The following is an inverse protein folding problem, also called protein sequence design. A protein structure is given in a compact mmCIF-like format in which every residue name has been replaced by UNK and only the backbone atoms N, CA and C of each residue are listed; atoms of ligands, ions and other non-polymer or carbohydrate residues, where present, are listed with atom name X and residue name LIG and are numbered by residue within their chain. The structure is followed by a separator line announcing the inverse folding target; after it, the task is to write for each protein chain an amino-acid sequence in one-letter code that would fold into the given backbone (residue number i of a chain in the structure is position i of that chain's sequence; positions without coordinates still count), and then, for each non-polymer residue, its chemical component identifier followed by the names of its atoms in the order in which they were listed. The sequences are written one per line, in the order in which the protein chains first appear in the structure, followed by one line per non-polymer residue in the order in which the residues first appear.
data_IF_576570897202
#
_entry.id   IF_576570897202
#
_cell.length_a   1.000
_cell.length_b   1.000
_cell.length_c   1.000
_cell.angle_alpha   90.00
_cell.angle_beta   90.00
_cell.angle_gamma   90.00
#
_symmetry.space_group_name_H-M   'P 1'
#
loop_
_entity.id
_entity.type
_entity.pdbx_description
1 polymer ?
#
# COMPACT_ATOMS: atom_id res chain seq x y z
N UNK A 1 -24.33 -16.67 35.01
CA UNK A 1 -25.13 -17.82 34.15
C UNK A 1 -25.04 -19.01 35.29
N UNK A 2 -26.23 -19.59 35.57
CA UNK A 2 -26.64 -20.72 36.56
C UNK A 2 -27.31 -21.83 35.27
N UNK A 3 -26.44 -23.01 35.32
CA UNK A 3 -27.13 -24.23 34.65
C UNK A 3 -27.75 -25.06 35.33
N UNK A 4 -28.42 -25.40 35.06
CA UNK A 4 -29.56 -26.88 35.62
C UNK A 4 -29.96 -27.75 34.97
N UNK A 5 -29.77 -28.99 35.58
CA UNK A 5 -30.40 -30.31 34.64
C UNK A 5 -32.38 -29.95 35.15
N UNK A 6 -32.82 -30.54 34.33
CA UNK A 6 -34.30 -30.15 33.79
C UNK A 6 -35.14 -31.12 33.20
N UNK A 7 -36.38 -32.06 33.80
CA UNK A 7 -36.89 -32.65 33.10
C UNK A 7 -38.36 -32.61 32.32
N UNK A 8 -38.07 -32.80 31.08
CA UNK A 8 -39.62 -32.68 30.19
C UNK A 8 -40.84 -33.17 30.82
N UNK A 9 -41.54 -33.00 30.35
CA UNK A 9 -43.17 -33.65 30.37
C UNK A 9 -43.09 -34.93 29.50
N UNK A 10 -43.69 -36.22 30.36
CA UNK A 10 -43.26 -37.30 29.74
C UNK A 10 -43.94 -37.22 28.85
N UNK A 11 -43.69 -38.08 27.47
CA UNK A 11 -44.27 -38.83 26.59
C UNK A 11 -45.03 -39.65 26.21
N UNK A 12 -45.40 -40.36 25.21
CA UNK A 12 -46.71 -40.94 25.37
C UNK A 12 -45.67 -42.66 25.72
N UNK A 13 -44.88 -42.79 25.68
CA UNK A 13 -43.89 -43.81 26.82
C UNK A 13 -44.25 -43.65 27.98
N UNK A 14 -43.96 -42.73 28.75
CA UNK A 14 -43.72 -42.70 30.08
C UNK A 14 -42.47 -42.22 30.05
N UNK A 15 -41.41 -42.02 29.46
CA UNK A 15 -40.26 -41.23 29.35
C UNK A 15 -39.87 -39.80 29.40
N UNK A 16 -39.30 -38.84 29.71
CA UNK A 16 -39.38 -38.02 30.41
C UNK A 16 -37.56 -37.31 29.70
N UNK A 17 -37.70 -36.29 28.80
CA UNK A 17 -36.22 -36.50 28.08
C UNK A 17 -35.29 -35.27 29.15
N UNK A 18 -34.35 -35.41 29.23
CA UNK A 18 -33.35 -34.53 30.38
C UNK A 18 -32.76 -33.19 29.36
N UNK A 19 -32.75 -31.97 30.06
CA UNK A 19 -32.56 -30.68 29.32
C UNK A 19 -31.62 -30.01 30.52
N UNK A 20 -30.69 -29.27 30.12
CA UNK A 20 -29.85 -28.10 30.41
C UNK A 20 -30.51 -26.95 30.30
N UNK A 21 -30.87 -25.89 31.28
CA UNK A 21 -31.56 -24.69 31.78
C UNK A 21 -30.33 -23.97 31.91
N UNK A 22 -30.22 -22.85 30.81
CA UNK A 22 -29.37 -21.28 31.01
C UNK A 22 -30.18 -20.40 31.69
N UNK A 23 -30.05 -20.08 33.30
CA UNK A 23 -30.05 -19.18 33.02
C UNK A 23 -29.62 -17.85 33.18
N UNK A 24 -29.85 -16.58 32.49
CA UNK A 24 -29.22 -15.20 32.42
C UNK A 24 -29.41 -13.79 33.35
N UNK A 25 -30.51 -14.67 34.08
CA UNK A 25 -30.95 -13.12 34.92
C UNK A 25 -32.85 -12.68 34.59
N UNK A 26 -33.36 -12.25 34.48
CA UNK A 26 -34.19 -11.11 34.88
C UNK A 26 -34.65 -10.54 33.42
N UNK A 27 -35.30 -10.17 32.69
CA UNK A 27 -35.02 -9.15 31.95
C UNK A 27 -36.63 -8.76 31.34
N UNK A 28 -36.70 -7.09 31.64
CA UNK A 28 -37.74 -6.49 31.12
C UNK A 28 -38.17 -6.37 29.44
N UNK A 29 -39.82 -6.87 29.73
CA UNK A 29 -40.71 -6.37 28.20
C UNK A 29 -40.74 -5.28 28.21
N UNK A 30 -41.04 -5.18 27.16
CA UNK A 30 -41.81 -3.81 26.06
C UNK A 30 -43.04 -3.75 26.78
N UNK A 31 -43.51 -4.57 27.37
CA UNK A 31 -45.03 -4.27 28.70
C UNK A 31 -44.93 -3.92 30.15
N UNK A 32 -43.50 -4.03 30.22
CA UNK A 32 -42.77 -3.52 31.36
C UNK A 32 -42.79 -4.62 32.26
N UNK A 33 -43.36 -5.86 32.13
CA UNK A 33 -43.35 -7.29 32.69
C UNK A 33 -41.80 -7.70 33.04
N UNK A 34 -41.37 -8.30 33.87
CA UNK A 34 -40.21 -8.67 34.12
C UNK A 34 -40.19 -10.42 34.13
N UNK A 35 -39.57 -10.58 33.18
CA UNK A 35 -39.22 -12.28 32.71
C UNK A 35 -38.19 -13.19 32.83
N UNK A 36 -38.08 -14.16 33.37
CA UNK A 36 -36.68 -14.59 33.52
C UNK A 36 -36.13 -14.86 32.23
N UNK A 37 -34.98 -14.73 31.87
CA UNK A 37 -34.50 -14.84 30.59
C UNK A 37 -33.73 -16.46 30.75
N UNK A 38 -34.45 -17.16 29.46
CA UNK A 38 -34.08 -18.93 30.21
C UNK A 38 -33.97 -19.11 28.71
N UNK A 39 -32.09 -20.24 28.75
CA UNK A 39 -32.00 -20.87 27.33
C UNK A 39 -32.41 -22.28 27.35
N UNK A 40 -32.56 -23.41 26.86
CA UNK A 40 -32.76 -24.45 26.42
C UNK A 40 -32.03 -25.32 26.18
N UNK A 41 -31.05 -26.19 26.25
CA UNK A 41 -30.01 -27.53 25.46
C UNK A 41 -30.78 -29.09 25.83
N UNK A 42 -31.63 -29.31 24.83
CA UNK A 42 -32.16 -30.79 25.28
C UNK A 42 -30.63 -31.41 24.95
N UNK A 43 -30.24 -32.66 26.31
CA UNK A 43 -29.52 -33.61 26.13
C UNK A 43 -30.52 -35.11 25.66
N UNK A 44 -29.89 -36.05 24.71
CA UNK A 44 -30.00 -36.99 24.15
C UNK A 44 -30.22 -38.03 25.51
N UNK A 45 -30.49 -37.67 26.50
CA UNK A 45 -30.89 -38.78 27.44
C UNK A 45 -32.24 -38.88 28.19
N UNK A 46 -32.93 -40.07 28.56
CA UNK A 46 -34.30 -40.04 28.77
C UNK A 46 -34.24 -40.97 30.47
N UNK A 47 -35.51 -40.66 31.21
CA UNK A 47 -35.53 -41.18 32.34
C UNK A 47 -36.86 -41.56 32.20
N UNK A 48 -36.85 -42.78 33.05
CA UNK A 48 -38.60 -43.11 33.39
C UNK A 48 -39.52 -42.06 34.64
N UNK A 49 -40.42 -41.91 33.90
CA UNK A 49 -40.98 -40.96 35.15
C UNK A 49 -41.58 -41.98 35.96
N UNK A 50 -41.91 -42.95 36.46
CA UNK A 50 -42.09 -43.76 37.53
C UNK A 50 -41.75 -45.24 37.66
N UNK A 51 -40.46 -45.16 37.17
CA UNK A 51 -39.48 -46.56 37.87
C UNK A 51 -40.06 -47.31 38.62
N UNK A 52 -40.64 -48.96 37.58
CA UNK A 52 -41.16 -49.72 39.25
C UNK A 52 -40.02 -51.12 39.20
N UNK A 53 -39.37 -51.33 38.22
CA UNK A 53 -38.21 -52.12 37.94
C UNK A 53 -36.77 -51.23 38.86
N UNK A 54 -35.70 -52.73 39.36
CA UNK A 54 -34.36 -51.96 39.88
C UNK A 54 -34.01 -51.77 38.82
N UNK A 55 -34.18 -52.63 37.74
CA UNK A 55 -33.45 -51.68 36.30
C UNK A 55 -33.33 -50.49 35.93
N UNK A 56 -34.96 -49.81 35.64
CA UNK A 56 -35.31 -48.93 35.58
C UNK A 56 -34.86 -47.81 36.99
N UNK A 57 -34.90 -48.30 37.75
CA UNK A 57 -34.50 -46.92 38.73
C UNK A 57 -32.66 -47.10 38.52
N UNK A 58 -31.94 -47.85 38.54
CA UNK A 58 -30.45 -47.92 38.25
C UNK A 58 -30.25 -47.35 36.61
N UNK A 59 -30.84 -47.47 35.66
CA UNK A 59 -31.00 -46.96 34.39
C UNK A 59 -31.66 -45.38 34.71
N UNK A 60 -32.14 -44.63 35.26
CA UNK A 60 -32.37 -43.18 35.64
C UNK A 60 -31.47 -42.51 36.45
N UNK A 61 -30.54 -43.08 37.09
CA UNK A 61 -29.30 -42.95 38.18
C UNK A 61 -28.21 -42.78 37.00
N UNK A 62 -28.09 -43.67 36.00
CA UNK A 62 -27.24 -43.65 35.41
C UNK A 62 -27.03 -42.42 34.13
N UNK A 63 -28.73 -42.48 33.80
CA UNK A 63 -28.93 -40.70 32.83
C UNK A 63 -28.80 -39.82 33.72
N UNK A 64 -29.27 -39.89 34.77
CA UNK A 64 -29.15 -38.65 35.79
C UNK A 64 -27.66 -38.43 36.24
N UNK A 65 -26.69 -38.75 35.86
CA UNK A 65 -25.31 -38.90 36.33
C UNK A 65 -24.54 -38.30 35.48
N UNK A 66 -25.17 -38.90 33.80
CA UNK A 66 -24.48 -38.30 32.60
C UNK A 66 -24.61 -36.62 32.66
N UNK A 67 -26.18 -36.05 33.12
CA UNK A 67 -26.76 -35.18 32.90
C UNK A 67 -25.80 -34.28 33.76
N UNK A 68 -25.60 -34.94 35.18
CA UNK A 68 -24.59 -33.96 36.03
C UNK A 68 -23.42 -33.33 35.20
N UNK A 69 -22.78 -34.48 34.49
CA UNK A 69 -21.41 -34.38 33.56
C UNK A 69 -21.53 -33.45 32.48
N UNK A 70 -22.32 -33.80 32.37
CA UNK A 70 -22.89 -32.70 30.96
C UNK A 70 -23.11 -31.10 31.56
N UNK A 71 -24.02 -31.13 32.53
CA UNK A 71 -23.98 -29.95 33.22
C UNK A 71 -22.59 -29.14 33.79
N UNK A 72 -21.55 -30.19 34.14
CA UNK A 72 -20.41 -29.67 34.87
C UNK A 72 -19.13 -29.37 33.45
N UNK A 73 -19.28 -30.25 32.35
CA UNK A 73 -18.49 -29.32 31.18
C UNK A 73 -19.03 -28.13 30.78
N UNK A 74 -20.07 -28.20 30.29
CA UNK A 74 -21.01 -26.52 30.08
C UNK A 74 -20.69 -25.20 31.13
N UNK A 75 -20.55 -25.86 32.27
CA UNK A 75 -19.79 -24.58 33.55
C UNK A 75 -18.71 -24.37 33.70
N UNK A 76 -17.52 -25.77 33.12
CA UNK A 76 -15.94 -25.27 32.81
C UNK A 76 -16.37 -24.58 31.62
N UNK A 77 -16.70 -24.85 30.46
CA UNK A 77 -16.59 -24.31 29.27
C UNK A 77 -16.79 -22.65 29.75
N UNK A 78 -18.36 -22.49 30.01
CA UNK A 78 -18.38 -21.21 30.62
C UNK A 78 -17.64 -20.00 31.39
N UNK A 79 -16.92 -21.23 32.18
CA UNK A 79 -16.24 -20.16 33.19
C UNK A 79 -14.58 -19.90 32.32
N UNK A 80 -14.44 -21.29 31.39
CA UNK A 80 -13.01 -20.71 30.23
C UNK A 80 -13.38 -19.45 29.55
N UNK A 81 -14.61 -19.48 28.82
CA UNK A 81 -15.00 -18.31 27.95
C UNK A 81 -15.04 -17.08 29.31
N UNK A 82 -14.96 -17.16 30.38
CA UNK A 82 -15.36 -16.00 31.16
C UNK A 82 -13.78 -15.76 32.17
N UNK A 83 -12.30 -16.85 31.77
CA UNK A 83 -11.41 -16.86 32.51
C UNK A 83 -10.63 -16.67 31.64
N UNK A 84 -10.53 -16.55 29.89
CA UNK A 84 -9.61 -15.74 28.93
C UNK A 84 -8.01 -16.52 29.03
N UNK A 85 -8.24 -17.66 29.34
CA UNK A 85 -7.12 -18.88 29.81
C UNK A 85 -6.45 -18.55 27.68
N UNK A 86 -7.46 -18.90 26.43
CA UNK A 86 -7.00 -18.52 25.03
C UNK A 86 -6.23 -17.48 24.84
N UNK A 87 -6.79 -16.59 25.51
CA UNK A 87 -5.78 -14.89 25.47
C UNK A 87 -4.58 -14.75 25.97
N UNK A 88 -4.82 -15.41 27.46
CA UNK A 88 -3.52 -15.16 28.03
C UNK A 88 -2.36 -16.02 27.01
N UNK A 89 -2.81 -17.35 26.59
CA UNK A 89 -1.74 -18.11 25.73
C UNK A 89 -1.25 -17.49 24.87
N UNK A 90 -2.00 -16.47 23.72
CA UNK A 90 -1.73 -15.88 22.64
C UNK A 90 -0.89 -14.90 22.97
N UNK A 91 -1.25 -13.73 23.98
CA UNK A 91 -0.77 -13.03 24.67
C UNK A 91 0.65 -12.87 25.30
N UNK A 92 1.02 -14.44 25.70
CA UNK A 92 2.44 -14.41 26.21
C UNK A 92 3.02 -15.44 25.24
N UNK A 93 2.94 -15.37 23.99
CA UNK A 93 3.35 -16.00 22.45
C UNK A 93 4.30 -14.72 22.11
N UNK A 94 5.26 -15.44 21.51
CA UNK A 94 6.56 -14.53 20.55
C UNK A 94 6.17 -13.49 19.98
N UNK A 95 6.17 -12.02 20.27
CA UNK A 95 5.94 -11.47 18.79
C UNK A 95 6.88 -11.22 17.78
N UNK A 96 8.50 -11.46 18.21
CA UNK A 96 9.59 -12.01 17.56
C UNK A 96 8.88 -13.09 16.56
N UNK A 97 8.52 -14.20 16.77
CA UNK A 97 8.27 -15.44 15.80
C UNK A 97 7.58 -14.92 15.40
N UNK A 98 6.20 -14.28 15.60
CA UNK A 98 5.26 -13.85 14.97
C UNK A 98 6.17 -12.99 13.58
N UNK A 99 6.29 -12.32 13.94
CA UNK A 99 7.17 -11.09 13.23
C UNK A 99 7.56 -11.50 11.94
N UNK A 100 9.22 -12.49 12.25
CA UNK A 100 9.89 -13.13 11.88
C UNK A 100 9.12 -14.19 10.57
N UNK A 101 8.10 -14.57 11.11
CA UNK A 101 7.35 -15.87 10.57
C UNK A 101 6.52 -14.75 8.90
N UNK A 102 5.92 -13.43 9.96
CA UNK A 102 4.86 -12.48 8.83
C UNK A 102 6.04 -12.26 7.64
N UNK A 103 7.10 -11.82 8.13
CA UNK A 103 8.16 -11.15 7.20
C UNK A 103 8.52 -12.34 6.02
N UNK A 104 9.17 -13.74 6.72
CA UNK A 104 9.07 -14.32 5.73
C UNK A 104 8.31 -14.64 4.48
N UNK A 105 6.81 -14.44 4.58
CA UNK A 105 5.64 -14.58 3.65
C UNK A 105 5.82 -13.33 2.51
N UNK A 106 6.48 -11.89 3.24
CA UNK A 106 6.81 -11.17 2.11
C UNK A 106 8.21 -11.28 1.33
N UNK A 107 8.71 -12.54 1.51
CA UNK A 107 9.94 -12.88 0.41
C UNK A 107 9.48 -13.27 -0.73
N UNK A 108 8.52 -14.04 -0.97
CA UNK A 108 8.04 -14.09 -2.47
C UNK A 108 7.36 -12.67 -2.91
N UNK A 109 7.18 -11.81 -2.32
CA UNK A 109 6.91 -10.37 -3.36
C UNK A 109 7.95 -9.41 -3.24
N UNK A 110 7.88 -7.95 -3.32
CA UNK A 110 8.73 -7.20 -3.64
C UNK A 110 10.60 -7.12 -2.84
N UNK A 111 11.61 -8.03 -3.46
CA UNK A 111 12.90 -8.28 -2.67
C UNK A 111 12.90 -6.83 -1.75
N UNK A 112 12.87 -5.36 -2.70
CA UNK A 112 12.76 -4.11 -2.22
C UNK A 112 12.20 -4.15 -0.65
N UNK A 113 10.87 -4.58 -0.41
CA UNK A 113 10.05 -4.33 0.72
C UNK A 113 10.35 -5.64 1.62
N UNK A 114 10.50 -6.59 1.23
CA UNK A 114 11.34 -7.30 2.11
C UNK A 114 12.59 -7.35 3.12
N UNK A 115 13.51 -6.61 2.02
CA UNK A 115 14.62 -6.23 2.96
C UNK A 115 14.46 -4.97 4.11
N UNK A 116 13.12 -4.18 3.58
CA UNK A 116 12.48 -3.31 5.15
C UNK A 116 12.03 -4.00 6.22
N UNK A 117 11.32 -4.94 6.09
CA UNK A 117 10.82 -5.46 6.97
C UNK A 117 12.00 -6.10 7.82
N UNK A 118 12.76 -6.94 7.12
CA UNK A 118 13.99 -7.36 8.09
C UNK A 118 14.66 -6.74 8.69
N UNK A 119 15.25 -5.22 7.93
CA UNK A 119 15.68 -4.11 8.75
C UNK A 119 15.37 -3.26 9.67
N UNK A 120 13.39 -3.43 9.63
CA UNK A 120 12.78 -3.32 10.94
C UNK A 120 12.53 -3.98 12.19
N UNK A 121 12.81 -5.34 11.80
CA UNK A 121 12.51 -6.39 12.52
C UNK A 121 14.61 -6.21 13.61
N UNK A 122 15.51 -5.81 13.07
CA UNK A 122 16.82 -5.65 13.50
C UNK A 122 16.54 -4.69 14.40
N UNK A 123 15.94 -3.34 14.03
CA UNK A 123 15.66 -2.16 14.89
C UNK A 123 15.32 -2.31 15.83
N UNK A 124 14.02 -3.31 15.80
CA UNK A 124 13.13 -3.25 16.89
C UNK A 124 14.06 -4.59 17.91
N UNK A 125 14.66 -5.62 17.50
CA UNK A 125 15.46 -6.06 18.29
C UNK A 125 16.73 -5.44 19.38
N UNK A 126 16.92 -4.54 18.50
CA UNK A 126 18.50 -3.74 18.99
C UNK A 126 17.53 -2.54 19.89
N UNK A 127 16.34 -2.01 19.69
CA UNK A 127 16.08 -1.12 20.81
C UNK A 127 15.26 -2.34 22.23
N UNK A 128 14.41 -3.36 21.88
CA UNK A 128 14.19 -3.71 23.09
C UNK A 128 14.94 -4.52 24.31
N UNK A 129 16.39 -4.89 23.07
CA UNK A 129 17.41 -5.49 23.86
C UNK A 129 17.83 -6.97 24.31
N UNK A 130 16.64 -7.81 24.43
CA UNK A 130 16.03 -9.26 25.03
C UNK A 130 15.79 -10.06 23.59
N UNK A 131 16.10 -11.16 24.22
CA UNK A 131 15.71 -12.06 23.31
C UNK A 131 14.55 -12.45 22.57
N UNK A 132 13.37 -11.85 23.59
CA UNK A 132 12.27 -12.39 23.46
C UNK A 132 11.36 -10.94 23.67
N UNK A 133 10.35 -11.09 23.18
CA UNK A 133 9.39 -10.02 23.36
C UNK A 133 7.38 -10.51 23.09
N UNK A 134 6.96 -10.63 24.41
CA UNK A 134 5.95 -10.88 24.05
C UNK A 134 4.94 -10.21 23.67
N UNK A 135 3.88 -10.32 23.10
CA UNK A 135 2.72 -9.45 22.72
C UNK A 135 2.09 -8.57 23.77
N UNK A 136 1.98 -9.00 24.91
CA UNK A 136 1.98 -8.25 25.71
C UNK A 136 2.62 -7.32 27.13
N UNK A 137 3.38 -7.21 26.27
CA UNK A 137 4.84 -6.30 26.49
C UNK A 137 4.63 -4.83 25.36
N UNK A 138 3.80 -5.19 24.01
CA UNK A 138 3.75 -4.50 23.62
C UNK A 138 3.14 -3.47 23.50
N UNK A 139 2.81 -2.48 24.51
CA UNK A 139 1.82 -0.95 24.52
C UNK A 139 2.29 -0.03 23.91
N UNK A 140 1.17 1.32 24.52
CA UNK A 140 1.58 2.22 23.74
C UNK A 140 2.77 2.86 24.07
N UNK A 141 3.41 2.89 25.71
CA UNK A 141 4.60 3.53 25.86
C UNK A 141 5.62 2.61 24.89
N UNK A 142 5.86 1.52 24.84
CA UNK A 142 6.56 0.84 23.98
C UNK A 142 6.76 1.07 22.57
N UNK A 143 5.47 1.04 22.17
CA UNK A 143 5.37 1.72 20.87
C UNK A 143 6.31 3.52 20.36
N UNK A 144 5.76 4.25 21.34
CA UNK A 144 5.92 5.32 21.34
C UNK A 144 7.74 5.56 22.00
N UNK A 145 8.00 4.43 22.77
CA UNK A 145 9.88 4.91 22.90
C UNK A 145 10.13 4.01 21.69
N UNK A 146 9.68 2.90 21.06
CA UNK A 146 10.48 2.71 19.89
C UNK A 146 10.87 3.18 18.60
N UNK A 147 9.42 4.39 18.51
CA UNK A 147 9.02 5.59 17.80
C UNK A 147 10.19 6.34 17.74
N UNK A 148 10.75 7.07 19.14
CA UNK A 148 11.66 8.16 19.27
C UNK A 148 12.62 7.52 19.09
N UNK A 149 12.76 5.99 19.54
CA UNK A 149 14.71 5.83 19.35
C UNK A 149 15.15 5.56 17.84
N UNK A 150 14.10 5.78 16.93
CA UNK A 150 14.38 5.10 15.53
C UNK A 150 14.19 7.09 14.86
N UNK A 151 14.67 7.98 15.82
CA UNK A 151 14.28 9.29 15.20
C UNK A 151 15.57 10.29 15.94
N UNK A 152 15.41 9.18 17.39
CA UNK A 152 16.69 10.79 17.91
C UNK A 152 17.90 9.52 18.41
N UNK A 153 17.51 8.41 18.52
CA UNK A 153 18.96 7.56 19.44
C UNK A 153 19.45 6.84 18.36
N UNK A 154 19.29 6.14 17.30
CA UNK A 154 19.20 5.24 16.64
C UNK A 154 20.54 6.29 15.53
N UNK A 155 21.79 5.81 15.45
CA UNK A 155 22.70 5.86 14.87
C UNK A 155 22.99 4.95 13.26
N UNK A 156 23.25 5.60 12.33
CA UNK A 156 23.40 4.87 11.10
C UNK A 156 24.90 4.19 11.21
N UNK A 157 25.47 2.89 10.24
CA UNK A 157 26.75 2.57 10.31
C UNK A 157 27.60 3.75 10.07
N UNK A 158 27.32 4.84 9.67
CA UNK A 158 27.93 6.33 9.56
C UNK A 158 28.36 7.18 10.36
N UNK A 159 27.52 6.72 11.79
CA UNK A 159 27.43 7.49 13.06
C UNK A 159 26.55 8.70 12.61
N UNK A 160 25.55 8.77 11.78
CA UNK A 160 24.33 9.71 11.07
C UNK A 160 22.94 9.32 11.83
N UNK A 161 22.25 10.49 11.83
CA UNK A 161 20.88 9.91 12.54
C UNK A 161 20.08 9.62 11.10
N UNK A 162 19.35 8.20 11.53
CA UNK A 162 18.36 8.08 10.54
C UNK A 162 17.63 8.85 9.72
N UNK A 163 17.40 9.01 8.68
CA UNK A 163 16.43 9.64 7.67
C UNK A 163 15.24 9.42 8.07
N UNK A 164 13.95 10.93 8.23
CA UNK A 164 12.80 10.52 8.74
C UNK A 164 12.06 9.59 8.11
N UNK A 165 12.14 9.30 6.47
CA UNK A 165 11.60 8.78 5.54
C UNK A 165 12.02 7.23 5.87
N UNK A 166 13.05 6.81 6.38
CA UNK A 166 13.36 5.83 6.54
C UNK A 166 13.13 5.18 7.94
N UNK A 167 13.31 5.59 8.91
CA UNK A 167 12.50 5.78 10.67
C UNK A 167 11.04 5.66 10.30
N UNK A 168 10.03 6.31 9.54
CA UNK A 168 8.87 5.98 8.56
C UNK A 168 8.72 4.79 8.39
N UNK A 169 9.33 4.36 7.33
CA UNK A 169 8.85 2.72 6.68
C UNK A 169 8.96 1.74 7.47
N UNK A 170 10.40 1.76 8.88
CA UNK A 170 10.69 0.46 9.61
C UNK A 170 9.44 0.64 11.02
N UNK A 171 8.94 1.62 11.14
CA UNK A 171 8.18 1.92 12.12
C UNK A 171 7.03 1.06 11.49
N UNK A 172 6.23 1.86 10.35
CA UNK A 172 5.34 1.26 9.67
C UNK A 172 5.20 -0.21 9.58
N UNK A 173 6.39 -0.69 8.92
CA UNK A 173 6.62 -3.08 9.34
C UNK A 173 5.84 -2.88 10.46
N UNK A 174 6.55 -2.41 11.60
CA UNK A 174 5.89 -3.01 12.78
C UNK A 174 4.42 -2.77 13.44
N UNK A 175 4.17 -1.75 12.93
CA UNK A 175 2.60 -1.35 12.95
C UNK A 175 1.76 -2.32 11.97
N UNK A 176 2.15 -2.74 10.54
CA UNK A 176 1.58 -3.92 9.55
C UNK A 176 1.55 -4.91 10.47
N UNK A 177 2.55 -5.42 11.27
CA UNK A 177 2.83 -6.83 11.75
C UNK A 177 1.28 -6.44 13.12
N UNK A 178 1.53 -5.29 13.45
CA UNK A 178 0.46 -5.56 15.06
C UNK A 178 -1.19 -5.55 14.05
N UNK A 179 -1.22 -4.84 12.98
CA UNK A 179 -2.32 -4.74 12.64
C UNK A 179 -2.77 -6.21 11.84
N UNK A 180 -1.58 -6.89 11.41
CA UNK A 180 -2.36 -8.38 11.16
C UNK A 180 -2.25 -9.42 12.12
N UNK A 181 -1.99 -9.16 13.50
CA UNK A 181 -2.43 -10.03 14.59
C UNK A 181 -3.43 -9.43 15.02
N UNK A 182 -3.66 -8.52 15.20
CA UNK A 182 -5.17 -7.93 15.16
C UNK A 182 -6.47 -8.53 14.86
N UNK A 183 -5.89 -8.83 13.05
CA UNK A 183 -7.12 -9.00 12.08
C UNK A 183 -6.90 -10.19 12.12
N UNK A 184 -6.11 -11.17 12.94
CA UNK A 184 -5.98 -12.95 13.21
C UNK A 184 -6.07 -13.44 14.15
N UNK A 185 -6.84 -12.22 15.17
CA UNK A 185 -7.12 -12.34 16.43
C UNK A 185 -6.33 -13.05 17.93
N UNK A 186 -4.65 -12.41 17.35
CA UNK A 186 -3.87 -12.91 18.07
C UNK A 186 -3.92 -11.97 19.28
N UNK A 187 -4.03 -10.51 18.88
CA UNK A 187 -4.72 -9.38 19.86
C UNK A 187 -5.98 -9.04 20.18
N UNK A 188 -6.48 -9.02 21.02
CA UNK A 188 -7.85 -7.80 21.29
C UNK A 188 -8.31 -6.59 21.25
N UNK A 189 -7.04 -5.90 21.84
CA UNK A 189 -6.60 -4.43 21.93
C UNK A 189 -5.68 -4.32 20.50
N UNK A 190 -5.76 -3.26 20.24
CA UNK A 190 -4.34 -3.03 18.77
C UNK A 190 -3.43 -1.47 19.46
N UNK A 191 -2.39 -1.53 19.85
CA UNK A 191 -2.18 -0.50 21.17
C UNK A 191 -1.40 0.68 19.73
N UNK A 192 -1.18 -0.18 18.37
CA UNK A 192 -1.42 0.93 17.51
C UNK A 192 -2.13 2.31 17.04
N UNK A 193 -3.31 1.98 17.24
CA UNK A 193 -4.20 3.09 17.51
C UNK A 193 -4.58 4.16 18.12
N UNK A 194 -3.41 3.96 19.49
CA UNK A 194 -3.04 5.24 20.24
C UNK A 194 -2.05 5.52 20.41
N UNK A 195 -1.52 5.12 19.18
CA UNK A 195 0.25 5.86 18.61
C UNK A 195 0.20 6.85 17.29
N UNK A 196 0.92 7.65 17.47
CA UNK A 196 0.99 8.77 15.83
C UNK A 196 2.03 7.86 15.32
N UNK A 197 1.71 7.96 13.65
CA UNK A 197 2.19 7.20 13.09
C UNK A 197 3.52 8.36 12.88
N UNK A 198 4.96 8.19 12.38
CA UNK A 198 6.11 9.32 11.49
C UNK A 198 5.97 9.91 10.14
N UNK A 199 4.99 10.91 10.34
CA UNK A 199 4.75 11.28 9.28
C UNK A 199 6.10 11.56 8.38
N UNK A 200 6.32 11.05 7.15
CA UNK A 200 7.05 10.91 5.79
C UNK A 200 6.72 12.50 5.51
N UNK A 201 8.05 12.74 5.68
CA UNK A 201 8.23 14.11 4.60
C UNK A 201 8.55 14.32 3.36
N UNK A 202 7.76 15.27 2.82
CA UNK A 202 7.85 15.18 1.42
C UNK A 202 9.87 15.97 0.99
N UNK A 203 10.36 15.12 0.41
CA UNK A 203 11.85 15.24 -0.30
C UNK A 203 11.77 15.73 -1.99
N UNK A 204 12.46 17.47 -1.86
CA UNK A 204 12.44 18.10 -2.98
C UNK A 204 12.45 16.93 -4.02
N UNK A 205 12.11 16.83 -4.76
CA UNK A 205 12.58 15.73 -6.14
C UNK A 205 13.28 16.79 -7.27
N UNK A 206 14.00 15.95 -7.77
CA UNK A 206 15.42 16.73 -8.80
C UNK A 206 14.37 16.42 -9.93
N UNK A 207 14.61 17.25 -10.74
CA UNK A 207 14.23 17.49 -12.04
C UNK A 207 15.15 18.29 -12.99
N UNK A 208 15.19 18.27 -14.41
CA UNK A 208 16.25 19.14 -15.33
C UNK A 208 15.46 19.77 -15.92
N UNK A 209 15.31 21.35 -16.17
CA UNK A 209 14.95 22.29 -17.32
C UNK A 209 15.24 21.65 -18.72
N UNK A 210 14.12 21.83 -19.80
CA UNK A 210 14.23 21.62 -20.86
C UNK A 210 15.81 22.24 -21.68
N UNK A 211 16.40 23.13 -20.95
CA UNK A 211 17.71 23.72 -21.49
C UNK A 211 18.88 22.38 -20.94
N UNK A 212 18.77 22.46 -19.54
CA UNK A 212 20.27 21.37 -19.19
C UNK A 212 19.71 19.87 -19.96
N UNK A 213 18.28 19.54 -20.01
CA UNK A 213 18.36 18.31 -20.87
C UNK A 213 19.16 18.45 -22.44
N UNK A 214 18.58 19.50 -23.05
CA UNK A 214 19.56 20.06 -24.11
C UNK A 214 20.97 20.00 -24.08
N UNK A 215 21.65 20.09 -23.15
CA UNK A 215 22.95 20.18 -22.78
C UNK A 215 23.13 18.90 -22.14
N UNK A 216 22.98 17.92 -21.87
CA UNK A 216 23.06 16.40 -21.97
C UNK A 216 23.15 15.98 -23.12
N UNK A 217 22.02 16.60 -24.03
CA UNK A 217 22.10 15.76 -25.64
C UNK A 217 23.45 16.14 -26.14
N UNK A 218 23.82 16.89 -25.95
CA UNK A 218 25.50 17.57 -26.62
C UNK A 218 26.61 16.61 -25.87
N UNK A 219 26.28 16.50 -24.39
CA UNK A 219 27.38 16.37 -23.50
C UNK A 219 27.67 14.76 -24.04
N UNK A 220 29.06 14.33 -23.89
CA UNK A 220 29.79 12.99 -24.06
C UNK A 220 29.36 12.17 -22.93
N UNK A 221 28.41 10.64 -23.07
CA UNK A 221 28.04 9.98 -21.99
C UNK A 221 28.69 8.40 -22.10
N UNK A 222 29.60 7.87 -21.42
CA UNK A 222 30.47 6.68 -21.48
C UNK A 222 29.51 5.81 -22.14
N UNK A 223 28.50 5.50 -21.88
CA UNK A 223 27.91 4.72 -22.33
C UNK A 223 26.40 4.98 -23.25
N UNK A 224 26.31 4.42 -24.45
CA UNK A 224 25.09 5.33 -25.22
C UNK A 224 23.85 4.80 -24.79
N UNK A 225 23.50 3.73 -24.69
CA UNK A 225 22.27 3.29 -24.25
C UNK A 225 22.17 4.16 -22.63
N UNK A 226 22.68 4.14 -21.96
CA UNK A 226 22.44 4.52 -20.74
C UNK A 226 21.84 6.23 -20.94
N UNK A 227 22.63 7.10 -21.94
CA UNK A 227 22.22 8.16 -22.72
C UNK A 227 20.77 8.16 -23.52
N UNK A 228 20.22 7.06 -24.11
CA UNK A 228 19.45 6.89 -24.65
C UNK A 228 18.10 6.81 -24.15
N UNK A 229 18.26 5.69 -22.97
CA UNK A 229 17.42 5.51 -21.87
C UNK A 229 16.77 6.72 -21.08
N UNK A 230 18.02 7.43 -20.91
CA UNK A 230 17.49 8.57 -20.23
C UNK A 230 16.94 9.63 -20.66
N UNK A 231 17.26 9.97 -21.58
CA UNK A 231 16.75 11.36 -22.73
C UNK A 231 15.58 11.09 -22.64
N UNK A 232 14.85 9.10 -23.03
CA UNK A 232 13.93 8.49 -23.49
C UNK A 232 12.88 8.62 -22.24
N UNK A 233 13.21 8.34 -20.99
CA UNK A 233 12.68 8.88 -19.79
C UNK A 233 12.34 10.23 -19.75
N UNK A 234 13.27 11.50 -19.94
CA UNK A 234 12.62 12.85 -20.12
C UNK A 234 12.00 13.22 -21.01
N UNK A 235 11.30 12.54 -21.71
CA UNK A 235 10.29 12.83 -23.01
C UNK A 235 9.07 11.66 -23.02
N UNK A 236 9.08 10.61 -22.15
CA UNK A 236 8.01 10.44 -22.31
C UNK A 236 7.82 9.42 -20.69
N UNK A 237 7.79 9.89 -20.07
CA UNK A 237 7.66 10.11 -18.39
C UNK A 237 7.63 8.68 -17.73
N UNK A 238 9.02 7.44 -18.50
CA UNK A 238 8.90 6.18 -18.60
C UNK A 238 9.89 5.65 -17.38
N UNK A 239 9.27 4.92 -16.04
CA UNK A 239 10.34 4.83 -14.80
C UNK A 239 11.55 3.42 -15.76
N UNK A 240 12.37 3.56 -15.07
CA UNK A 240 13.85 2.70 -15.30
C UNK A 240 13.19 1.57 -15.60
N UNK A 241 12.21 0.52 -14.74
CA UNK A 241 11.93 -0.74 -14.95
C UNK A 241 11.14 -1.26 -15.67
N UNK A 242 10.40 0.23 -16.48
CA UNK A 242 9.67 -0.27 -17.76
C UNK A 242 10.43 -0.04 -18.77
N UNK A 243 11.55 1.10 -18.92
CA UNK A 243 12.38 1.43 -19.51
C UNK A 243 12.94 0.16 -20.35
N UNK A 244 13.37 -0.57 -19.36
CA UNK A 244 14.38 -1.84 -18.98
C UNK A 244 13.83 -2.78 -19.47
N UNK A 245 12.63 -3.00 -19.63
CA UNK A 245 11.51 -4.06 -20.06
C UNK A 245 10.96 -3.94 -21.18
N UNK A 246 11.48 -2.92 -21.94
CA UNK A 246 10.68 -2.23 -23.13
C UNK A 246 11.25 -3.43 -24.50
N UNK A 247 9.91 -4.44 -24.89
CA UNK A 247 10.62 -4.77 -26.26
C UNK A 247 10.49 -4.13 -27.40
N UNK A 248 10.89 -4.63 -28.45
CA UNK A 248 10.55 -4.32 -29.86
C UNK A 248 8.99 -4.79 -30.09
N UNK A 249 8.18 -5.47 -29.60
CA UNK A 249 7.06 -6.00 -29.77
C UNK A 249 6.07 -4.79 -29.49
N UNK A 250 6.32 -3.98 -28.09
CA UNK A 250 5.41 -3.24 -27.57
C UNK A 250 5.65 -2.14 -28.70
N UNK A 251 6.37 -2.01 -29.43
CA UNK A 251 6.32 -0.64 -29.81
C UNK A 251 5.79 -0.69 -31.70
N UNK A 252 4.45 0.25 -31.84
CA UNK A 252 3.50 -0.08 -32.61
C UNK A 252 3.77 1.25 -33.42
N UNK A 253 4.20 1.06 -34.98
CA UNK A 253 4.02 2.61 -36.24
C UNK A 253 2.60 2.35 -36.44
N UNK A 254 1.66 3.59 -35.98
CA UNK A 254 0.10 3.59 -36.44
C UNK A 254 -0.12 4.79 -37.56
N UNK A 255 1.40 5.52 -37.68
CA UNK A 255 0.78 6.74 -38.98
C UNK A 255 2.32 6.39 -39.12
N UNK A 256 2.79 7.12 -40.58
CA UNK A 256 3.82 7.40 -40.90
C UNK A 256 4.82 7.45 -40.35
N UNK A 257 6.16 7.58 -39.74
CA UNK A 257 6.90 8.02 -38.78
C UNK A 257 6.56 8.28 -37.36
N UNK A 258 4.93 8.29 -36.75
CA UNK A 258 4.30 8.46 -35.55
C UNK A 258 4.22 6.70 -34.85
N UNK A 259 4.74 6.54 -33.84
CA UNK A 259 5.26 5.55 -33.03
C UNK A 259 4.46 5.47 -31.61
N UNK A 260 3.58 4.44 -30.89
CA UNK A 260 3.25 4.48 -29.93
C UNK A 260 3.46 3.52 -29.45
N UNK A 261 4.15 3.30 -27.69
CA UNK A 261 4.01 2.13 -26.64
C UNK A 261 2.62 1.35 -26.61
N UNK A 262 2.67 0.03 -26.60
CA UNK A 262 1.72 -0.30 -25.82
C UNK A 262 1.97 -1.44 -24.79
N UNK A 263 1.46 -0.69 -23.60
CA UNK A 263 1.39 -1.78 -22.01
C UNK A 263 0.25 -2.52 -22.27
N UNK A 264 0.64 -3.82 -21.75
CA UNK A 264 0.03 -5.02 -21.05
C UNK A 264 -0.17 -4.69 -19.73
N UNK A 265 -0.79 -3.76 -19.03
CA UNK A 265 -1.16 -3.55 -17.39
C UNK A 265 -1.84 -4.77 -17.21
N UNK A 266 -1.21 -5.66 -16.68
CA UNK A 266 -0.87 -6.76 -15.98
C UNK A 266 -1.41 -6.59 -14.70
N UNK A 267 -1.35 -5.08 -14.09
CA UNK A 267 -1.14 -4.21 -12.79
C UNK A 267 -2.84 -3.63 -12.45
N UNK A 268 -3.46 -3.94 -13.45
CA UNK A 268 -5.39 -3.18 -13.07
C UNK A 268 -6.28 -4.12 -13.54
N UNK A 269 -5.86 -5.00 -12.63
CA UNK A 269 -7.42 -6.65 -12.91
C UNK A 269 -8.18 -6.10 -12.24
N UNK A 270 -8.49 -4.95 -11.56
CA UNK A 270 -9.63 -4.45 -10.86
C UNK A 270 -10.38 -3.28 -11.63
N UNK A 271 -10.65 -3.84 -13.05
CA UNK A 271 -10.90 -2.90 -13.66
C UNK A 271 -10.91 -2.51 -15.51
N UNK A 272 -11.64 -3.11 -16.12
CA UNK A 272 -11.67 -2.74 -17.47
C UNK A 272 -10.24 -3.56 -18.54
N UNK A 273 -10.03 -4.30 -19.40
CA UNK A 273 -9.01 -4.05 -20.09
C UNK A 273 -8.63 -2.30 -20.80
N UNK A 274 -8.03 -1.96 -20.40
CA UNK A 274 -7.15 -1.09 -20.34
C UNK A 274 -5.65 -1.04 -20.79
N UNK A 275 -5.36 -1.48 -22.52
CA UNK A 275 -4.31 -0.94 -23.28
C UNK A 275 -3.84 0.17 -23.11
N UNK A 276 -2.87 0.84 -22.32
CA UNK A 276 -2.63 2.01 -21.76
C UNK A 276 -1.50 2.24 -22.90
N UNK A 277 -2.17 3.39 -24.40
CA UNK A 277 -1.36 3.66 -25.46
C UNK A 277 -0.51 5.13 -25.16
N UNK A 278 1.03 5.36 -25.04
CA UNK A 278 1.45 6.28 -24.77
C UNK A 278 2.38 6.71 -26.13
N UNK A 279 1.82 7.90 -26.71
CA UNK A 279 2.45 8.47 -28.30
C UNK A 279 3.25 8.93 -27.73
N UNK A 280 4.31 8.39 -29.26
CA UNK A 280 6.09 9.16 -28.31
C UNK A 280 6.12 10.57 -29.68
N UNK A 281 6.70 11.28 -29.03
CA UNK A 281 7.38 12.41 -29.27
C UNK A 281 8.24 12.03 -30.34
N UNK A 282 8.72 12.93 -31.15
CA UNK A 282 9.88 12.44 -32.21
C UNK A 282 10.80 12.50 -31.68
N UNK A 283 11.27 13.30 -30.71
CA UNK A 283 12.45 13.10 -29.83
C UNK A 283 12.50 11.78 -28.75
N UNK A 284 11.65 11.41 -28.75
CA UNK A 284 11.45 9.87 -28.15
C UNK A 284 11.85 8.74 -29.48
N UNK A 285 11.57 8.75 -30.72
CA UNK A 285 11.90 7.89 -31.57
C UNK A 285 12.69 7.95 -32.27
N UNK A 286 13.37 9.05 -32.62
CA UNK A 286 14.89 9.16 -32.16
C UNK A 286 15.75 8.81 -31.75
N UNK A 287 15.77 8.63 -30.20
CA UNK A 287 16.48 7.38 -29.23
C UNK A 287 15.97 6.24 -28.74
N UNK A 288 14.98 5.69 -29.44
CA UNK A 288 14.75 4.13 -30.08
C UNK A 288 15.70 3.70 -31.24
N UNK A 289 16.18 4.48 -32.35
CA UNK A 289 17.33 3.85 -32.66
C UNK A 289 16.55 2.87 -34.06
N UNK A 290 15.35 3.21 -34.36
CA UNK A 290 14.24 2.40 -35.25
C UNK A 290 15.13 1.74 -36.55
N UNK A 291 16.16 2.40 -36.93
CA UNK A 291 17.31 2.07 -38.04
C UNK A 291 18.14 0.55 -37.62
N UNK A 292 18.41 0.18 -36.06
CA UNK A 292 18.51 -0.91 -35.65
C UNK A 292 18.08 -1.57 -34.62
N UNK A 293 16.42 -1.67 -35.60
CA UNK A 293 15.54 -2.19 -34.44
C UNK A 293 16.58 -3.89 -34.71
N UNK A 294 16.15 -4.41 -33.56
CA UNK A 294 15.90 -6.12 -33.47
C UNK A 294 15.11 -6.89 -33.29
N UNK A 295 14.90 -7.65 -32.87
CA UNK A 295 13.68 -9.10 -32.89
C UNK A 295 13.02 -8.34 -32.00
N UNK A 296 11.35 -9.14 -32.51
CA UNK A 296 10.08 -8.35 -31.93
C UNK A 296 10.77 -8.32 -29.83
N UNK A 297 11.17 -9.52 -29.47
CA UNK A 297 11.32 -10.20 -28.24
C UNK A 297 12.58 -9.36 -28.06
N UNK A 298 13.24 -8.88 -28.04
CA UNK A 298 14.51 -8.29 -28.30
C UNK A 298 14.24 -6.80 -27.01
N UNK A 299 15.07 -6.37 -26.20
CA UNK A 299 14.81 -5.28 -26.03
C UNK A 299 15.42 -3.95 -26.60
N UNK A 300 14.55 -2.92 -26.09
CA UNK A 300 15.30 -1.57 -27.12
C UNK A 300 16.25 -0.91 -26.55
N UNK A 301 16.52 -1.35 -25.31
CA UNK A 301 17.38 -0.74 -24.65
C UNK A 301 18.58 -1.84 -23.93
N UNK A 302 19.22 -2.97 -24.83
CA UNK A 302 19.84 -3.72 -24.99
C UNK A 302 21.55 -3.25 -23.79
N UNK A 303 21.20 -4.08 -22.89
CA UNK A 303 22.96 -3.64 -22.23
C UNK A 303 22.19 -2.61 -20.83
N UNK A 304 21.58 -2.28 -20.76
CA UNK A 304 20.86 -1.15 -19.99
C UNK A 304 20.98 -2.01 -18.82
N UNK A 305 21.58 -1.48 -17.65
CA UNK A 305 21.61 -2.15 -15.72
C UNK A 305 21.87 -1.30 -14.91
N UNK A 306 21.10 -1.75 -13.90
CA UNK A 306 20.59 -1.15 -12.69
C UNK A 306 21.91 -1.40 -11.44
N UNK A 307 23.03 -0.48 -11.06
CA UNK A 307 23.83 -0.36 -10.70
C UNK A 307 24.56 0.38 -10.20
N UNK A 308 25.92 0.40 -9.06
CA UNK A 308 26.44 1.68 -8.79
C UNK A 308 27.44 2.29 -9.94
N UNK A 309 28.01 1.47 -10.68
CA UNK A 309 28.46 2.34 -11.65
C UNK A 309 27.22 2.84 -12.80
N UNK A 310 26.48 2.38 -13.11
CA UNK A 310 24.96 3.40 -14.27
C UNK A 310 25.16 4.66 -13.42
N UNK A 311 24.77 4.35 -12.24
CA UNK A 311 24.12 5.81 -11.15
C UNK A 311 25.30 6.93 -11.34
N UNK A 312 26.87 6.08 -10.84
CA UNK A 312 28.02 6.81 -11.06
C UNK A 312 27.92 7.84 -12.61
N UNK A 313 27.90 6.96 -13.64
CA UNK A 313 28.20 7.39 -15.10
C UNK A 313 26.68 8.39 -15.32
N UNK A 314 25.76 8.15 -14.62
CA UNK A 314 24.88 8.80 -15.22
C UNK A 314 25.11 10.62 -14.09
N UNK A 315 25.64 10.29 -13.43
CA UNK A 315 26.14 11.75 -12.71
C UNK A 315 27.41 12.81 -13.02
N UNK A 316 28.55 11.82 -13.56
CA UNK A 316 29.50 12.13 -14.15
C UNK A 316 28.93 12.69 -15.26
N UNK A 317 28.20 12.04 -15.79
CA UNK A 317 27.48 12.67 -17.56
C UNK A 317 27.10 13.96 -16.90
N UNK A 318 25.85 14.25 -16.28
CA UNK A 318 25.50 15.52 -15.85
C UNK A 318 26.51 16.76 -15.54
N UNK A 319 27.52 16.61 -14.60
CA UNK A 319 28.46 17.04 -14.23
C UNK A 319 29.02 17.59 -15.73
N UNK A 320 29.49 16.60 -16.76
CA UNK A 320 30.26 16.73 -17.61
C UNK A 320 29.23 18.24 -18.74
N UNK A 321 27.74 17.77 -18.75
CA UNK A 321 27.06 18.86 -19.30
C UNK A 321 26.76 20.30 -18.51
N UNK A 322 27.35 20.77 -17.44
CA UNK A 322 27.31 21.84 -16.54
C UNK A 322 26.14 21.45 -15.50
N UNK A 323 25.63 20.25 -15.16
CA UNK A 323 24.58 20.14 -14.20
C UNK A 323 24.95 19.85 -12.76
N UNK A 324 24.84 20.88 -11.95
CA UNK A 324 25.37 21.02 -10.39
C UNK A 324 24.26 19.52 -9.63
N UNK A 325 23.32 19.48 -9.95
CA UNK A 325 22.07 18.87 -9.47
C UNK A 325 22.01 17.11 -9.09
N UNK A 326 22.11 16.69 -8.27
CA UNK A 326 22.35 15.76 -7.73
C UNK A 326 20.84 14.63 -8.82
N UNK A 327 21.82 14.30 -9.77
CA UNK A 327 20.66 13.31 -10.89
C UNK A 327 20.69 12.05 -10.03
N UNK A 328 19.49 11.34 -10.61
CA UNK A 328 19.71 10.10 -10.78
C UNK A 328 18.65 9.79 -11.70
N UNK A 329 17.80 8.11 -12.42
CA UNK A 329 18.05 8.19 -12.96
C UNK A 329 15.88 8.54 -13.04
N UNK A 330 15.42 8.52 -12.52
CA UNK A 330 13.95 8.88 -11.63
C UNK A 330 13.97 10.65 -11.95
N UNK A 331 14.94 11.41 -11.89
CA UNK A 331 14.66 12.98 -12.50
C UNK A 331 14.44 12.94 -13.69
N UNK A 332 14.80 11.86 -14.54
CA UNK A 332 13.76 11.81 -16.12
C UNK A 332 12.77 12.20 -15.92
N UNK A 333 12.10 10.96 -15.30
CA UNK A 333 10.12 11.00 -15.28
C UNK A 333 9.77 12.78 -14.62
N UNK A 334 10.49 12.88 -13.26
CA UNK A 334 10.25 14.39 -13.08
C UNK A 334 10.16 15.59 -13.92
N UNK A 335 11.27 15.77 -14.86
CA UNK A 335 11.51 16.10 -15.77
C UNK A 335 10.52 16.37 -16.67
N UNK A 336 10.07 15.13 -16.99
CA UNK A 336 9.03 15.10 -18.37
C UNK A 336 7.36 15.59 -17.92
N UNK A 337 7.39 15.08 -16.28
CA UNK A 337 6.11 15.92 -15.33
C UNK A 337 6.42 17.22 -15.23
N UNK A 338 7.61 17.85 -15.51
CA UNK A 338 7.62 19.11 -14.99
C UNK A 338 7.26 20.15 -16.21
N UNK A 339 8.04 19.09 -17.41
CA UNK A 339 7.93 19.69 -18.43
C UNK A 339 6.58 20.11 -19.30
N UNK A 340 5.52 19.01 -18.67
CA UNK A 340 4.51 18.61 -19.53
C UNK A 340 3.54 19.27 -18.56
N UNK A 341 3.50 19.83 -17.68
CA UNK A 341 3.10 20.93 -16.61
C UNK A 341 3.14 22.27 -16.77
N UNK A 342 3.96 22.64 -17.47
CA UNK A 342 4.82 24.10 -17.86
C UNK A 342 4.12 24.50 -19.47
N UNK A 343 3.74 23.23 -19.97
CA UNK A 343 3.00 23.46 -21.11
C UNK A 343 1.54 23.28 -20.96
N UNK A 344 0.71 23.27 -20.54
CA UNK A 344 -0.20 23.33 -19.95
C UNK A 344 -1.22 21.74 -19.75
N UNK A 345 -0.92 21.09 -19.72
CA UNK A 345 -1.39 19.22 -19.45
C UNK A 345 -1.90 19.88 -18.40
N UNK A 346 -3.29 19.86 -17.96
CA UNK A 346 -3.47 19.26 -16.55
C UNK A 346 -3.20 18.40 -15.52
N UNK A 347 -3.13 18.19 -14.77
CA UNK A 347 -2.92 16.94 -13.26
C UNK A 347 -3.43 15.91 -13.54
N UNK A 348 -4.59 15.85 -13.99
CA UNK A 348 -5.10 14.47 -14.56
C UNK A 348 -4.81 13.87 -15.60
N UNK A 349 -4.45 14.75 -16.81
CA UNK A 349 -4.08 13.83 -17.90
C UNK A 349 -2.83 13.45 -17.97
N UNK A 350 -1.88 14.00 -16.81
CA UNK A 350 -0.55 14.11 -16.38
C UNK A 350 -0.37 12.74 -15.49
N UNK A 351 -1.55 12.53 -14.65
CA UNK A 351 -1.53 11.00 -13.91
C UNK A 351 -1.63 10.28 -14.92
N UNK A 352 -2.34 10.15 -15.84
CA UNK A 352 -2.84 9.42 -16.71
C UNK A 352 -1.41 8.67 -17.58
N UNK A 353 -0.69 10.27 -18.38
CA UNK A 353 0.26 9.88 -18.79
C UNK A 353 1.61 8.62 -17.74
N UNK A 354 1.72 9.45 -16.95
CA UNK A 354 2.39 8.41 -15.92
C UNK A 354 2.18 7.13 -15.28
N UNK A 355 0.81 6.92 -15.64
CA UNK A 355 0.30 5.76 -14.88
C UNK A 355 0.58 6.17 -14.10
N UNK A 356 -0.03 6.47 -12.87
CA UNK A 356 -0.53 6.68 -11.52
C UNK A 356 -1.69 6.18 -11.26
N UNK A 357 -2.04 5.10 -10.02
CA UNK A 357 -2.99 4.80 -9.43
C UNK A 357 -3.96 5.60 -8.70
N UNK A 358 -3.27 6.69 -8.27
CA UNK A 358 -4.20 7.61 -7.44
C UNK A 358 -3.18 9.08 -7.53
N UNK A 359 -4.16 9.63 -7.56
CA UNK A 359 -3.96 11.46 -8.16
C UNK A 359 -2.86 12.38 -7.02
N UNK A 360 -2.63 11.78 -5.86
CA UNK A 360 -2.57 11.89 -4.80
C UNK A 360 -1.14 11.85 -5.22
N UNK A 361 -0.70 10.71 -5.81
CA UNK A 361 0.90 10.60 -6.43
C UNK A 361 1.26 11.72 -7.14
N UNK A 362 0.55 11.97 -7.86
CA UNK A 362 0.96 13.69 -9.05
C UNK A 362 0.70 14.59 -8.48
N UNK A 363 0.34 14.88 -6.81
CA UNK A 363 -0.04 16.28 -5.88
C UNK A 363 1.79 16.24 -5.86
N UNK A 364 2.38 15.58 -5.99
CA UNK A 364 4.04 16.23 -5.22
C UNK A 364 4.75 17.23 -6.25
N UNK A 365 3.82 17.47 -7.81
CA UNK A 365 4.14 18.92 -8.07
C UNK A 365 2.88 19.82 -7.67
N UNK A 366 2.77 19.92 -7.01
CA UNK A 366 1.80 20.61 -6.40
C UNK A 366 1.76 22.53 -6.31
N UNK A 367 3.27 22.73 -6.30
CA UNK A 367 4.42 24.08 -6.02
C UNK A 367 4.50 24.63 -7.34
N UNK A 368 4.33 23.82 -8.41
CA UNK A 368 4.23 23.56 -10.23
C UNK A 368 2.94 24.01 -10.72
N UNK A 369 2.09 23.35 -9.93
CA UNK A 369 0.57 23.47 -10.57
C UNK A 369 -0.19 25.13 -9.10
N UNK A 370 0.56 25.98 -8.48
CA UNK A 370 -0.10 26.59 -7.81
C UNK A 370 0.94 28.10 -8.57
N UNK A 371 2.19 27.89 -8.91
CA UNK A 371 2.52 28.66 -9.88
C UNK A 371 2.30 29.07 -11.29
N UNK A 372 1.09 28.32 -11.73
CA UNK A 372 0.67 28.43 -12.93
C UNK A 372 -0.91 28.71 -12.68
N UNK A 373 -1.27 28.58 -11.80
CA UNK A 373 -2.67 29.39 -11.02
C UNK A 373 -2.27 30.88 -11.25
N UNK A 374 -1.13 31.43 -10.64
CA UNK A 374 -1.06 32.29 -10.56
C UNK A 374 -0.49 32.92 -11.99
N UNK A 375 -0.16 32.71 -13.12
CA UNK A 375 0.12 33.27 -14.42
C UNK A 375 -1.22 33.03 -15.18
N UNK A 376 -2.16 31.96 -14.89
CA UNK A 376 -3.26 32.07 -15.43
C UNK A 376 -4.23 33.02 -15.00
N UNK A 377 -4.05 33.56 -14.00
CA UNK A 377 -4.87 34.61 -13.40
C UNK A 377 -4.49 35.91 -13.50
N UNK A 378 -3.20 35.99 -13.93
CA UNK A 378 -2.48 37.16 -14.46
C UNK A 378 -2.64 37.37 -16.28
N UNK A 379 -2.83 36.19 -16.62
CA UNK A 379 -3.08 36.51 -18.20
C UNK A 379 -4.47 36.43 -19.01
N UNK A 380 -5.30 36.18 -17.38
CA UNK A 380 -6.62 36.48 -17.90
C UNK A 380 -7.11 38.29 -18.56
N UNK A 381 -7.82 38.02 -19.72
CA UNK A 381 -8.01 39.23 -20.60
C UNK A 381 -8.13 40.40 -20.21
N UNK A 382 -7.39 41.50 -19.90
CA UNK A 382 -8.32 42.69 -19.47
C UNK A 382 -9.70 43.36 -20.23
N UNK A 383 -11.11 42.58 -19.19
CA UNK A 383 -11.94 42.73 -19.66
C UNK A 383 -12.35 44.61 -20.09
N UNK A 384 -11.83 45.71 -19.54
CA UNK A 384 -11.69 46.69 -19.88
C UNK A 384 -10.71 47.33 -21.31
N UNK A 385 -10.09 46.45 -21.72
CA UNK A 385 -9.01 46.98 -22.26
C UNK A 385 -9.97 46.76 -24.30
N UNK A 386 -10.04 47.94 -24.35
CA UNK A 386 -11.04 47.41 -25.88
C UNK A 386 -9.74 46.69 -26.81
N UNK A 387 -10.57 45.93 -27.72
CA UNK A 387 -9.40 45.29 -28.58
C UNK A 387 -8.84 46.00 -29.47
N UNK A 388 -7.79 46.44 -29.57
CA UNK A 388 -6.85 46.58 -30.28
C UNK A 388 -7.07 46.06 -31.58
N UNK A 389 -7.44 46.51 -32.59
CA UNK A 389 -7.79 45.99 -34.27
C UNK A 389 -6.17 45.60 -34.40
N UNK A 390 -5.95 44.28 -34.86
CA UNK A 390 -4.13 43.81 -35.21
C UNK A 390 -4.94 44.88 -36.55
N UNK A 391 -4.04 45.65 -36.76
CA UNK A 391 -3.73 46.45 -37.61
C UNK A 391 -2.75 45.44 -38.34
N UNK A 392 -2.97 45.01 -39.16
CA UNK A 392 -2.26 43.73 -40.24
C UNK A 392 -1.82 44.94 -41.35
N UNK A 393 -0.65 45.59 -41.08
CA UNK A 393 -0.11 47.01 -41.74
C UNK A 393 1.33 46.68 -41.84
N UNK A 394 1.75 46.08 -43.01
CA UNK A 394 3.23 46.48 -43.02
C UNK A 394 3.81 47.27 -42.72
N UNK A 395 5.05 47.32 -41.94
CA UNK A 395 5.72 48.26 -41.36
C UNK A 395 6.59 49.02 -42.55
N UNK A 396 6.44 48.80 -44.31
CA UNK A 396 7.35 48.95 -44.91
C UNK A 396 6.46 49.76 -46.11
N UNK A 397 4.92 49.29 -45.86
CA UNK A 397 4.18 50.16 -47.29
C UNK A 397 2.63 50.05 -46.44
N UNK A 398 2.15 50.31 -45.46
CA UNK A 398 1.00 50.71 -44.64
C UNK A 398 -0.08 49.78 -45.02
N UNK A 399 -0.26 49.28 -46.43
CA UNK A 399 -1.66 47.92 -47.09
C UNK A 399 -1.84 46.76 -46.01
N UNK A 400 -3.36 46.71 -46.18
CA UNK A 400 -3.56 45.55 -45.46
C UNK A 400 -2.98 44.56 -45.87
N UNK A 401 -2.69 43.36 -45.47
CA UNK A 401 -2.28 41.74 -46.59
C UNK A 401 -3.97 40.91 -46.04
N UNK A 402 -4.62 40.89 -46.78
CA UNK A 402 -5.22 39.61 -46.86
C UNK A 402 -5.28 38.62 -45.96
N UNK A 403 -5.65 38.04 -45.24
CA UNK A 403 -6.26 37.08 -44.67
C UNK A 403 -6.17 35.49 -45.57
N UNK A 404 -4.81 34.87 -45.61
CA UNK A 404 -5.29 33.85 -46.16
C UNK A 404 -5.60 32.21 -45.34
N UNK A 405 -6.55 32.37 -45.73
CA UNK A 405 -7.75 30.86 -44.84
C UNK A 405 -7.25 29.59 -45.21
N UNK A 406 -6.38 28.62 -44.66
CA UNK A 406 -6.07 27.48 -44.95
C UNK A 406 -5.59 26.82 -43.66
#
# INVERSE_FOLDING_TARGET
MKVSVNKRNPNSKGLQQLRLVYYYGVVEGEDGKKRPKRDYEPLELYVYHNPKTQAERQHNKEMMRQAEAARSARLVESHANKFQLEDRVKLASSFFDYYDQLTSTKESGSASNYSIWISAGKHLRNYHGRAELTFEEIDKPFLEGFRKYLLEEKLTKSKTRLAKNTASSYFNKVRAALNEAYREGMIRDNPVQRVKSVKAENTKRTYLSLDEVRALTKAECRYDVLKRAFLFSCTTGLRWSDINKLTWREIEEFEPGHYRIIFDQQKLKNGGNSLVYLDLPDSAVKLLDIDQKGEPDDRVFVGLKYNSYFNVALLQWAMRAGITKHVTFHAGRHTFAVAQLNRGVDIYSLSRLLGHSELRTTEIYADILESRRVMAMRSFPDIFKERESEDNRCSRCGQAVPMAIA
#
